data_IF_387413908310
#
_entry.id   IF_387413908310
#
_cell.length_a   1.000
_cell.length_b   1.000
_cell.length_c   1.000
_cell.angle_alpha   90.00
_cell.angle_beta   90.00
_cell.angle_gamma   90.00
#
_symmetry.space_group_name_H-M   'P 1'
#
loop_
_entity.id
_entity.type
_entity.pdbx_description
1 polymer ?
#
# COMPACT_ATOMS: atom_id res chain seq x y z
N UNK A 1 -22.93 -28.79 -6.72
CA UNK A 1 -24.11 -27.44 -6.89
C UNK A 1 -23.41 -26.90 -5.51
N UNK A 2 -23.11 -27.41 -4.04
CA UNK A 2 -22.63 -26.55 -2.72
C UNK A 2 -21.61 -25.45 -3.38
N UNK A 3 -20.79 -25.92 -3.87
CA UNK A 3 -19.23 -25.22 -3.90
C UNK A 3 -19.32 -23.82 -5.13
N UNK A 4 -20.49 -24.43 -5.89
CA UNK A 4 -20.60 -22.45 -6.45
C UNK A 4 -21.48 -21.57 -5.80
N UNK A 5 -22.12 -22.59 -4.93
CA UNK A 5 -22.76 -21.19 -3.92
C UNK A 5 -21.95 -20.50 -3.30
N UNK A 6 -21.00 -20.78 -2.78
CA UNK A 6 -19.81 -20.11 -2.08
C UNK A 6 -19.18 -19.41 -3.27
N UNK A 7 -18.61 -20.41 -4.03
CA UNK A 7 -17.43 -19.42 -5.03
C UNK A 7 -18.20 -18.34 -5.66
N UNK A 8 -19.24 -18.10 -6.26
CA UNK A 8 -19.86 -16.98 -6.97
C UNK A 8 -19.48 -15.71 -6.23
N UNK A 9 -20.19 -15.91 -5.12
CA UNK A 9 -20.29 -15.11 -3.43
C UNK A 9 -18.82 -14.59 -3.20
N UNK A 10 -18.42 -15.24 -3.26
CA UNK A 10 -16.74 -14.92 -3.02
C UNK A 10 -16.16 -13.92 -3.87
N UNK A 11 -16.48 -14.56 -5.41
CA UNK A 11 -15.16 -14.02 -6.16
C UNK A 11 -16.47 -12.32 -6.69
N UNK A 12 -17.33 -12.56 -6.15
CA UNK A 12 -18.21 -10.92 -6.66
C UNK A 12 -17.31 -9.97 -5.62
N UNK A 13 -17.53 -10.49 -4.31
CA UNK A 13 -17.19 -9.72 -3.22
C UNK A 13 -15.59 -9.69 -3.39
N UNK A 14 -14.53 -10.28 -4.30
CA UNK A 14 -13.44 -10.04 -4.68
C UNK A 14 -13.38 -9.02 -5.84
N UNK A 15 -14.25 -8.33 -6.07
CA UNK A 15 -13.97 -7.38 -7.50
C UNK A 15 -13.93 -6.01 -6.54
N UNK A 16 -12.95 -5.57 -7.17
CA UNK A 16 -12.13 -5.45 -8.30
C UNK A 16 -10.78 -5.96 -7.95
N UNK A 17 -10.52 -6.15 -7.01
CA UNK A 17 -9.16 -6.74 -6.34
C UNK A 17 -8.86 -8.12 -6.59
N UNK A 18 -8.90 -9.24 -7.69
CA UNK A 18 -9.14 -10.67 -7.30
C UNK A 18 -7.36 -10.81 -7.47
N UNK A 19 -6.34 -9.96 -7.55
CA UNK A 19 -5.14 -10.45 -7.63
C UNK A 19 -4.81 -11.00 -5.92
N UNK A 20 -5.49 -9.69 -5.11
CA UNK A 20 -4.92 -9.95 -4.02
C UNK A 20 -6.16 -10.82 -2.83
N UNK A 21 -6.67 -11.57 -3.72
CA UNK A 21 -8.21 -12.18 -2.95
C UNK A 21 -7.33 -13.60 -2.07
N UNK A 22 -7.59 -13.46 -0.89
CA UNK A 22 -7.94 -14.93 -0.39
C UNK A 22 -9.00 -15.39 0.38
N UNK A 23 -9.02 -16.64 0.22
CA UNK A 23 -10.43 -17.16 0.80
C UNK A 23 -10.89 -17.01 1.88
N UNK A 24 -11.60 -17.28 2.73
CA UNK A 24 -12.48 -16.84 3.80
C UNK A 24 -11.79 -17.81 4.67
N UNK A 25 -11.31 -19.21 4.47
CA UNK A 25 -10.30 -19.76 5.22
C UNK A 25 -8.87 -19.90 5.39
N UNK A 26 -8.40 -18.77 4.89
CA UNK A 26 -7.12 -18.07 4.73
C UNK A 26 -7.42 -17.01 5.45
N UNK A 27 -8.67 -16.21 5.84
CA UNK A 27 -8.83 -15.21 6.78
C UNK A 27 -9.32 -14.38 5.69
N UNK A 28 -9.40 -14.09 4.30
CA UNK A 28 -9.72 -13.49 3.38
C UNK A 28 -8.45 -12.24 3.09
N UNK A 29 -8.55 -11.09 2.47
CA UNK A 29 -7.54 -10.65 1.74
C UNK A 29 -6.55 -9.75 2.83
N UNK A 30 -7.35 -9.25 3.46
CA UNK A 30 -6.46 -8.88 5.12
C UNK A 30 -5.48 -9.61 5.94
N UNK A 31 -5.61 -10.99 5.44
CA UNK A 31 -4.35 -11.43 5.93
C UNK A 31 -3.57 -12.60 5.20
N UNK A 32 -3.71 -11.94 3.86
CA UNK A 32 -2.74 -12.95 2.88
C UNK A 32 -1.30 -12.87 2.71
N UNK A 33 -0.68 -11.56 3.79
CA UNK A 33 0.24 -11.53 4.09
C UNK A 33 1.00 -12.32 5.13
N UNK A 34 -0.08 -12.84 5.69
CA UNK A 34 0.26 -14.11 6.57
C UNK A 34 0.95 -15.21 5.74
N UNK A 35 0.30 -15.79 5.10
CA UNK A 35 0.19 -16.95 4.40
C UNK A 35 1.05 -17.15 2.90
N UNK A 36 1.61 -15.77 2.29
CA UNK A 36 2.41 -15.82 0.99
C UNK A 36 2.86 -14.12 0.81
N UNK A 37 4.05 -14.64 0.70
CA UNK A 37 4.88 -13.19 0.15
C UNK A 37 5.08 -13.63 -0.86
N UNK A 38 4.49 -13.19 -1.82
CA UNK A 38 4.51 -12.87 -3.23
C UNK A 38 4.00 -12.48 -4.27
N UNK A 39 3.95 -12.28 -5.53
CA UNK A 39 3.57 -11.76 -6.51
C UNK A 39 1.96 -11.72 -6.36
N UNK A 40 1.21 -12.57 -5.46
CA UNK A 40 -0.15 -12.46 -5.07
C UNK A 40 -0.70 -11.47 -4.11
N UNK A 41 0.06 -10.42 -3.93
CA UNK A 41 -0.10 -9.48 -2.68
C UNK A 41 -0.11 -7.80 -3.46
N UNK A 42 0.77 -7.66 -4.38
CA UNK A 42 0.88 -6.47 -5.25
C UNK A 42 1.70 -6.27 -6.45
N UNK A 43 1.30 -5.82 -7.53
CA UNK A 43 1.43 -5.15 -8.71
C UNK A 43 1.41 -4.39 -9.30
N UNK A 44 0.89 -3.16 -8.25
CA UNK A 44 0.80 -2.03 -8.65
C UNK A 44 -0.57 -1.76 -8.60
N UNK A 45 -1.44 -2.75 -8.79
CA UNK A 45 -3.53 -2.42 -9.28
C UNK A 45 -3.59 -2.00 -8.77
N UNK A 46 -3.52 -1.71 -7.21
CA UNK A 46 -4.06 -0.76 -6.11
C UNK A 46 -3.67 0.73 -6.77
N UNK A 47 -3.25 1.18 -7.12
CA UNK A 47 -3.10 3.06 -7.85
C UNK A 47 -4.67 3.55 -7.88
N UNK A 48 -5.09 3.13 -8.97
CA UNK A 48 -6.40 3.73 -8.99
C UNK A 48 -7.44 3.73 -7.65
N UNK A 49 -7.49 2.31 -6.50
CA UNK A 49 -8.03 3.07 -5.28
C UNK A 49 -7.37 3.53 -4.53
N UNK A 50 -5.97 3.91 -4.52
CA UNK A 50 -5.51 5.06 -3.72
C UNK A 50 -5.75 6.24 -4.27
N UNK A 51 -5.71 6.69 -5.60
CA UNK A 51 -6.32 8.02 -6.26
C UNK A 51 -7.69 8.55 -5.52
N UNK A 52 -8.42 7.18 -5.46
CA UNK A 52 -10.05 7.28 -4.94
C UNK A 52 -9.80 7.39 -3.50
N UNK A 53 -8.88 6.90 -2.63
CA UNK A 53 -8.72 7.31 -1.65
C UNK A 53 -8.14 8.45 -1.49
N UNK A 54 -7.42 9.05 -1.58
CA UNK A 54 -6.58 10.43 -1.78
C UNK A 54 -7.50 11.50 -2.10
N UNK A 55 -8.55 11.42 -3.33
CA UNK A 55 -9.48 12.25 -3.56
C UNK A 55 -10.53 12.25 -2.07
N UNK A 56 -10.98 11.23 -2.13
CA UNK A 56 -11.95 11.17 -0.93
C UNK A 56 -11.29 12.01 0.51
N UNK A 57 -10.28 11.69 0.63
CA UNK A 57 -9.77 12.57 2.38
C UNK A 57 -8.94 13.83 1.93
N UNK A 58 -9.27 14.53 0.47
CA UNK A 58 -8.90 15.31 -0.01
C UNK A 58 -6.85 15.85 0.43
N UNK A 59 -6.36 14.30 -0.38
CA UNK A 59 -4.72 14.21 -0.10
C UNK A 59 -4.44 14.66 -1.47
N UNK A 60 -3.44 15.96 -1.50
CA UNK A 60 -3.19 16.50 -2.94
C UNK A 60 -2.23 15.58 -3.38
N UNK A 61 -1.54 15.22 -2.12
CA UNK A 61 0.41 14.72 -2.22
C UNK A 61 0.76 13.97 -1.14
N UNK A 62 1.01 13.14 -1.59
CA UNK A 62 1.36 11.44 -0.78
C UNK A 62 2.86 11.30 -1.02
N UNK A 63 3.32 10.67 0.20
CA UNK A 63 4.68 10.14 0.21
C UNK A 63 4.82 8.70 0.04
N UNK A 64 4.97 7.90 -1.57
CA UNK A 64 5.21 6.57 -1.49
C UNK A 64 5.87 5.70 -1.70
N UNK A 65 5.68 4.69 -1.52
CA UNK A 65 7.04 3.34 -1.73
C UNK A 65 5.91 2.58 -2.02
N UNK A 66 5.91 2.34 -3.71
CA UNK A 66 4.92 1.66 -4.28
C UNK A 66 5.60 0.35 -5.16
N UNK A 67 5.02 -0.73 -5.01
CA UNK A 67 5.69 -2.04 -5.65
C UNK A 67 5.16 -2.54 -6.98
N UNK A 68 5.34 -1.50 -8.21
CA UNK A 68 5.13 -1.73 -9.02
C UNK A 68 5.99 -1.05 -10.42
N UNK A 69 5.74 -0.87 -11.38
CA UNK A 69 6.01 -0.43 -12.78
C UNK A 69 5.29 0.78 -13.81
N UNK A 70 4.53 0.79 -13.56
CA UNK A 70 2.98 1.68 -13.87
C UNK A 70 4.10 3.12 -12.96
N UNK A 71 3.76 4.17 -13.68
CA UNK A 71 3.58 5.70 -13.13
C UNK A 71 2.38 5.85 -12.36
N UNK A 72 2.66 6.27 -10.86
CA UNK A 72 1.39 7.02 -10.37
C UNK A 72 0.78 7.91 -11.07
N UNK A 73 1.49 8.75 -11.69
CA UNK A 73 1.33 9.97 -12.16
C UNK A 73 -0.05 9.85 -13.30
N UNK A 74 0.26 8.68 -14.03
CA UNK A 74 -1.02 8.51 -15.08
C UNK A 74 -2.29 8.20 -14.37
N UNK A 75 -2.00 8.16 -13.24
CA UNK A 75 -3.70 8.08 -12.53
C UNK A 75 -4.04 9.12 -11.30
N UNK A 76 -3.04 10.45 -12.17
CA UNK A 76 -3.40 11.60 -11.33
C UNK A 76 -3.42 11.65 -9.47
N UNK A 77 -2.11 11.02 -9.89
CA UNK A 77 -1.51 10.61 -8.17
C UNK A 77 -0.14 11.16 -8.39
N UNK A 78 0.14 12.82 -7.39
CA UNK A 78 0.82 13.27 -6.96
C UNK A 78 1.34 12.99 -6.17
N UNK A 79 3.15 12.40 -6.25
CA UNK A 79 3.52 11.73 -5.00
C UNK A 79 5.49 12.52 -5.14
N UNK A 80 5.29 12.18 -3.70
CA UNK A 80 7.16 12.26 -3.52
C UNK A 80 7.47 10.36 -3.00
N UNK A 81 8.87 10.26 -3.43
CA UNK A 81 9.46 8.92 -2.75
C UNK A 81 9.35 9.28 -1.21
N UNK A 82 8.17 7.84 -0.49
CA UNK A 82 8.35 7.68 0.58
C UNK A 82 9.73 7.62 1.37
N UNK A 83 10.06 8.62 2.83
CA UNK A 83 11.87 8.16 3.21
C UNK A 83 11.73 6.89 3.71
N UNK A 84 12.99 6.42 4.43
CA UNK A 84 13.11 5.24 4.80
C UNK A 84 12.39 5.65 6.64
N UNK A 85 12.89 6.44 6.76
CA UNK A 85 12.34 7.00 8.38
C UNK A 85 11.29 7.86 8.21
N UNK A 86 10.07 7.21 9.20
CA UNK A 86 8.43 8.43 8.76
C UNK A 86 9.30 9.07 9.54
N UNK A 87 8.83 10.35 8.59
CA UNK A 87 8.43 11.68 9.36
C UNK A 87 7.15 12.28 9.14
N UNK A 88 6.97 13.81 9.51
CA UNK A 88 5.19 13.99 9.49
C UNK A 88 5.01 13.89 7.76
N UNK A 89 3.81 13.51 7.60
CA UNK A 89 3.28 13.24 6.51
C UNK A 89 2.35 12.25 6.74
N UNK A 90 1.29 12.26 5.35
CA UNK A 90 0.66 11.03 4.70
C UNK A 90 1.98 10.14 4.35
N UNK A 91 1.77 8.35 4.42
CA UNK A 91 2.48 7.88 3.48
C UNK A 91 1.74 6.90 2.65
N UNK A 92 1.76 6.48 1.89
CA UNK A 92 1.59 5.17 1.39
C UNK A 92 2.27 3.99 0.70
N UNK A 93 2.23 3.06 1.61
CA UNK A 93 3.59 1.65 1.78
C UNK A 93 2.75 0.63 1.34
N UNK A 94 3.59 -0.59 0.02
CA UNK A 94 2.92 -1.59 -0.50
C UNK A 94 3.44 -2.34 0.68
N UNK A 95 2.59 -3.50 0.86
CA UNK A 95 2.93 -4.61 1.55
C UNK A 95 3.74 -4.94 1.30
N UNK A 96 4.30 -5.27 0.12
CA UNK A 96 5.62 -6.35 -0.58
C UNK A 96 6.91 -5.49 0.11
N UNK A 97 6.74 -4.24 0.88
CA UNK A 97 8.34 -3.38 1.14
C UNK A 97 7.94 -3.79 2.42
N UNK A 98 6.46 -3.80 3.32
CA UNK A 98 6.14 -4.12 4.61
C UNK A 98 6.79 -5.35 5.19
N UNK A 99 6.63 -6.42 4.06
CA UNK A 99 7.07 -7.70 4.55
C UNK A 99 8.45 -8.10 4.09
N UNK A 100 9.14 -6.73 3.78
CA UNK A 100 10.67 -7.11 3.27
C UNK A 100 10.86 -7.53 1.86
N UNK A 101 10.51 -7.63 1.28
CA UNK A 101 10.32 -7.45 -0.31
C UNK A 101 11.58 -6.39 -0.98
N UNK A 102 12.84 -6.39 -1.52
CA UNK A 102 13.84 -5.99 -1.90
C UNK A 102 13.23 -5.64 -3.36
N UNK A 103 13.43 -4.22 -4.15
CA UNK A 103 12.64 -4.28 -5.23
C UNK A 103 13.45 -2.43 -5.66
N UNK A 104 12.91 -2.08 -6.44
CA UNK A 104 13.02 -0.92 -7.23
C UNK A 104 12.25 0.02 -7.45
N UNK A 105 12.13 1.25 -6.77
CA UNK A 105 11.46 2.19 -6.50
C UNK A 105 11.16 3.34 -8.07
N UNK A 106 10.23 3.80 -8.37
CA UNK A 106 10.39 4.53 -9.60
C UNK A 106 10.48 6.23 -8.72
N UNK A 107 11.34 7.11 -8.81
CA UNK A 107 11.84 7.94 -8.60
C UNK A 107 10.66 8.76 -9.61
N UNK A 108 10.10 9.89 -8.82
CA UNK A 108 9.27 10.98 -9.26
C UNK A 108 10.17 12.01 -9.86
N UNK A 109 9.50 12.33 -11.30
CA UNK A 109 9.81 13.40 -11.71
C UNK A 109 11.37 13.31 -12.59
N UNK A 110 11.90 11.69 -12.46
CA UNK A 110 13.46 11.68 -13.30
C UNK A 110 12.93 10.36 -14.18
N UNK A 111 12.29 9.45 -13.39
CA UNK A 111 11.49 7.89 -13.78
C UNK A 111 12.50 7.11 -13.82
N UNK A 112 13.96 7.71 -12.33
CA UNK A 112 14.79 6.70 -12.22
C UNK A 112 14.54 6.12 -11.36
N UNK A 113 15.40 4.69 -11.22
CA UNK A 113 15.07 3.52 -10.20
C UNK A 113 16.18 3.44 -9.12
N UNK A 114 15.44 3.44 -7.68
CA UNK A 114 15.93 3.16 -6.48
C UNK A 114 16.22 2.03 -6.48
N UNK A 115 17.10 1.35 -5.89
CA UNK A 115 17.26 -0.29 -5.34
C UNK A 115 17.06 -0.03 -3.88
N UNK A 116 16.12 -0.73 -3.56
CA UNK A 116 15.66 -0.67 -1.84
C UNK A 116 15.98 -2.36 -1.34
N UNK A 117 16.60 -2.09 -0.16
CA UNK A 117 16.77 -3.66 0.21
C UNK A 117 15.87 -3.53 1.14
N UNK A 118 15.46 -5.17 1.71
CA UNK A 118 14.86 -5.80 2.81
C UNK A 118 14.06 -4.91 3.65
N UNK A 119 15.06 -3.76 4.49
CA UNK A 119 14.74 -3.48 5.75
C UNK A 119 14.87 -1.82 5.45
N UNK A 120 14.23 -1.34 3.74
CA UNK A 120 14.25 -0.23 4.07
C UNK A 120 12.89 0.67 4.51
N UNK A 121 11.81 -0.18 4.37
CA UNK A 121 11.22 0.30 5.34
C UNK A 121 10.28 -0.09 6.63
N UNK A 122 11.44 -0.85 7.27
CA UNK A 122 11.24 -1.51 8.83
C UNK A 122 10.36 -1.03 9.31
N UNK A 123 11.07 0.47 9.85
CA UNK A 123 10.15 0.97 10.90
C UNK A 123 8.80 1.27 10.52
N UNK A 124 8.10 1.75 9.23
CA UNK A 124 6.21 0.84 9.46
C UNK A 124 5.79 0.16 9.64
N UNK A 125 6.82 -0.92 9.58
CA UNK A 125 6.02 -2.14 10.27
C UNK A 125 5.83 -2.43 12.01
N UNK A 126 6.44 -1.13 12.57
CA UNK A 126 5.76 -0.98 13.70
C UNK A 126 4.73 -0.17 13.99
N UNK A 127 4.05 0.74 13.12
CA UNK A 127 3.22 1.64 13.03
C UNK A 127 1.33 1.15 12.44
N UNK A 128 0.88 1.74 13.49
CA UNK A 128 -0.65 1.25 13.18
C UNK A 128 -1.08 1.81 11.90
N UNK A 129 -1.97 1.18 10.62
CA UNK A 129 -1.92 1.90 9.53
C UNK A 129 -3.15 2.83 10.07
N UNK A 130 -3.55 3.89 9.72
CA UNK A 130 -4.43 4.70 8.99
C UNK A 130 -6.20 3.69 8.31
N UNK A 131 -5.56 3.77 7.27
CA UNK A 131 -6.31 2.55 6.45
C UNK A 131 -5.33 1.64 5.38
N UNK A 132 -6.18 0.81 4.97
CA UNK A 132 -5.35 -0.68 3.91
C UNK A 132 -5.97 -0.08 2.27
N UNK A 133 -5.80 0.28 1.54
CA UNK A 133 -6.58 0.34 -0.05
C UNK A 133 -6.03 -0.92 -0.94
N UNK A 134 -6.74 -1.05 -1.94
CA UNK A 134 -7.08 -2.14 -2.68
C UNK A 134 -6.44 -3.42 -1.71
N UNK A 135 -5.96 -3.70 -0.55
CA UNK A 135 -5.78 -4.71 0.04
C UNK A 135 -4.29 -5.08 -0.05
N UNK A 136 -3.88 -4.07 -0.56
CA UNK A 136 -1.99 -3.92 -0.63
C UNK A 136 -1.36 -2.89 -0.79
N UNK A 137 -2.29 -1.57 0.02
CA UNK A 137 -1.56 -0.48 -0.51
C UNK A 137 -2.01 -0.11 1.40
N UNK A 138 -0.59 0.28 2.36
CA UNK A 138 -1.20 0.70 3.78
C UNK A 138 -0.73 1.91 3.83
N UNK A 139 -1.73 2.86 4.43
CA UNK A 139 -1.49 4.24 4.97
C UNK A 139 -1.46 4.46 6.17
N UNK A 140 -0.40 5.34 6.23
CA UNK A 140 0.45 5.59 7.74
C UNK A 140 -0.12 7.00 7.62
N UNK A 141 -0.83 7.86 8.49
CA UNK A 141 -1.36 9.74 8.41
C UNK A 141 -0.53 10.20 9.70
N UNK A 142 0.96 10.61 9.18
CA UNK A 142 1.76 11.01 10.39
C UNK A 142 1.75 12.28 10.59
N UNK A 143 0.72 13.09 10.18
CA UNK A 143 0.50 14.70 10.45
C UNK A 143 0.62 14.74 11.55
N UNK A 144 -0.09 14.05 12.51
CA UNK A 144 -0.35 14.84 14.08
C UNK A 144 0.56 14.12 15.05
N UNK A 145 1.40 13.39 14.65
CA UNK A 145 2.44 12.30 15.40
C UNK A 145 3.49 13.24 15.96
N UNK A 146 3.87 13.87 15.04
CA UNK A 146 4.99 15.03 14.92
C UNK A 146 4.90 16.27 15.18
N UNK A 147 3.61 16.65 14.97
CA UNK A 147 2.84 17.73 15.79
C UNK A 147 3.28 18.05 17.15
N UNK A 148 2.76 16.96 17.94
CA UNK A 148 2.99 16.67 19.71
C UNK A 148 4.43 16.85 20.00
N UNK A 149 5.04 16.49 19.40
CA UNK A 149 6.71 16.60 19.88
C UNK A 149 7.38 17.95 19.66
N UNK A 150 6.50 18.78 18.98
CA UNK A 150 7.11 20.09 19.09
C UNK A 150 6.61 21.30 19.68
N UNK A 151 5.87 20.83 20.18
CA UNK A 151 5.11 21.40 21.72
C UNK A 151 5.40 21.50 23.00
N UNK A 152 6.34 20.59 22.98
CA UNK A 152 7.16 19.81 24.68
C UNK A 152 8.38 20.75 24.85
N UNK A 153 8.79 21.93 24.41
CA UNK A 153 9.85 21.86 24.92
C UNK A 153 9.58 24.06 25.18
#
# INVERSE_FOLDING_TARGET
MFLIIIYVPSSLIAFPDYLSYFNIAAGGSRNGSHWLMDSNLDWGQSLPALKKYMDKNNIDKIKLGYFGRVDPEIYGIDYSLAEQKPTQGIYAISINFLVGRPYYLLKENTHELLYIDINYYDQYRYLEPSAVVGHSIYIFDLRKKFSARSSGK
#
